data_IF_598222462334
#
_entry.id   IF_598222462334
#
_cell.length_a   1.000
_cell.length_b   1.000
_cell.length_c   1.000
_cell.angle_alpha   90.00
_cell.angle_beta   90.00
_cell.angle_gamma   90.00
#
_symmetry.space_group_name_H-M   'P 1'
#
loop_
_entity.id
_entity.type
_entity.pdbx_description
1 polymer ?
#
# COMPACT_ATOMS: atom_id res chain seq x y z
N UNK A 1 25.50 46.06 -32.11
CA UNK A 1 24.68 46.99 -31.35
C UNK A 1 23.54 46.25 -30.52
N UNK A 2 23.94 45.05 -29.55
CA UNK A 2 22.96 44.25 -28.79
C UNK A 2 22.67 45.27 -27.49
N UNK A 3 21.43 45.47 -27.20
CA UNK A 3 20.95 44.41 -25.86
C UNK A 3 19.74 43.48 -26.27
N UNK A 4 19.92 41.90 -25.75
CA UNK A 4 19.91 41.12 -24.42
C UNK A 4 19.15 41.76 -23.12
N UNK A 5 17.51 40.96 -23.38
CA UNK A 5 16.89 41.01 -21.84
C UNK A 5 15.77 39.76 -22.21
N UNK A 6 15.66 38.42 -21.99
CA UNK A 6 16.04 38.00 -20.17
C UNK A 6 15.38 36.79 -20.12
N UNK A 7 16.14 35.68 -19.96
CA UNK A 7 15.47 34.88 -19.06
C UNK A 7 14.18 34.67 -18.32
N UNK A 8 13.24 33.78 -18.86
CA UNK A 8 13.49 32.51 -17.79
C UNK A 8 12.70 30.79 -18.57
N UNK A 9 12.94 29.87 -19.00
CA UNK A 9 12.49 28.89 -19.75
C UNK A 9 13.58 27.85 -18.57
N UNK A 10 13.26 27.65 -17.31
CA UNK A 10 14.19 26.88 -16.44
C UNK A 10 14.17 27.24 -15.19
N UNK A 11 12.58 26.84 -15.04
CA UNK A 11 12.33 26.61 -13.28
C UNK A 11 11.27 26.22 -12.91
N UNK A 12 10.49 24.94 -13.97
CA UNK A 12 9.48 24.17 -13.32
C UNK A 12 9.65 23.13 -13.78
N UNK A 13 10.78 22.37 -14.57
CA UNK A 13 10.87 21.61 -14.66
C UNK A 13 11.69 20.44 -13.59
N UNK A 14 12.43 21.11 -12.35
CA UNK A 14 13.05 20.68 -11.32
C UNK A 14 12.56 19.64 -10.02
N UNK A 15 10.88 19.40 -9.95
CA UNK A 15 10.73 18.51 -9.48
C UNK A 15 9.22 17.36 -9.69
N UNK A 16 9.56 16.63 -11.22
CA UNK A 16 8.87 15.59 -10.91
C UNK A 16 8.95 14.58 -10.52
N UNK A 17 8.76 14.76 -9.51
CA UNK A 17 8.93 13.62 -7.81
C UNK A 17 8.19 12.38 -8.06
N UNK A 18 8.52 11.49 -8.07
CA UNK A 18 7.07 10.04 -7.64
C UNK A 18 6.46 11.13 -6.52
N UNK A 19 5.46 11.34 -6.64
CA UNK A 19 4.37 11.31 -5.72
C UNK A 19 3.37 10.18 -5.61
N UNK A 20 3.56 9.33 -4.17
CA UNK A 20 2.87 8.42 -4.12
C UNK A 20 1.41 8.91 -3.57
N UNK A 21 0.30 8.49 -3.63
CA UNK A 21 -0.91 8.24 -3.87
C UNK A 21 -0.81 7.70 -2.19
N UNK A 22 -0.78 8.41 -1.07
CA UNK A 22 -1.14 7.50 0.19
C UNK A 22 -2.39 7.15 0.66
N UNK A 23 -3.63 7.67 -0.22
CA UNK A 23 -5.15 7.47 0.10
C UNK A 23 -5.24 5.97 -0.60
N UNK A 24 -4.76 5.96 -1.85
CA UNK A 24 -4.55 4.95 -2.84
C UNK A 24 -3.77 3.23 -2.39
N UNK A 25 -2.97 3.98 -1.63
CA UNK A 25 -2.04 2.83 -0.99
C UNK A 25 -2.42 1.89 0.20
N UNK A 26 -3.22 3.64 1.28
CA UNK A 26 -4.33 2.99 2.70
C UNK A 26 -5.04 1.48 1.96
N UNK A 27 -5.93 2.41 0.86
CA UNK A 27 -7.04 1.65 0.19
C UNK A 27 -6.57 0.20 -0.18
N UNK A 28 -5.84 -0.11 -1.09
CA UNK A 28 -5.41 -0.87 -1.36
C UNK A 28 -5.13 -2.11 -0.34
N UNK A 29 -4.02 -1.52 0.46
CA UNK A 29 -4.09 -2.09 2.22
C UNK A 29 -5.18 -2.96 2.52
N UNK A 30 -5.97 -2.22 2.75
CA UNK A 30 -7.26 -2.22 3.43
C UNK A 30 -8.32 -3.51 2.18
N UNK A 31 -8.19 -3.24 1.11
CA UNK A 31 -8.90 -4.59 0.30
C UNK A 31 -8.58 -5.10 0.06
N UNK A 32 -7.14 -5.43 0.08
CA UNK A 32 -6.43 -6.65 0.07
C UNK A 32 -6.50 -7.50 1.42
N UNK A 33 -6.74 -6.69 2.88
CA UNK A 33 -6.87 -7.76 3.87
C UNK A 33 -8.35 -8.24 3.94
N UNK A 34 -9.56 -7.27 3.33
CA UNK A 34 -11.20 -7.41 3.42
C UNK A 34 -11.55 -8.76 2.25
N UNK A 35 -10.15 -8.56 1.24
CA UNK A 35 -10.73 -10.47 0.50
C UNK A 35 -10.02 -11.57 0.99
N UNK A 36 -9.05 -11.24 1.92
CA UNK A 36 -8.69 -12.58 3.13
C UNK A 36 -9.88 -12.88 3.14
N UNK A 37 -10.33 -11.72 4.60
CA UNK A 37 -11.51 -11.77 5.30
C UNK A 37 -12.31 -12.76 4.64
N UNK A 38 -13.00 -12.43 3.85
CA UNK A 38 -13.77 -12.81 2.40
C UNK A 38 -13.71 -14.55 2.15
N UNK A 39 -12.33 -14.66 1.93
CA UNK A 39 -11.99 -15.81 1.81
C UNK A 39 -11.67 -16.65 2.86
N UNK A 40 -11.73 -16.75 3.95
CA UNK A 40 -11.16 -17.20 4.96
C UNK A 40 -12.79 -17.43 5.89
N UNK A 41 -13.65 -16.73 5.19
CA UNK A 41 -14.52 -16.79 5.77
C UNK A 41 -16.03 -17.76 4.99
N UNK A 42 -16.04 -18.26 4.00
CA UNK A 42 -16.70 -19.12 2.89
C UNK A 42 -15.15 -20.25 2.36
N UNK A 43 -14.97 -20.92 3.29
CA UNK A 43 -13.87 -21.97 2.68
C UNK A 43 -14.91 -23.20 2.18
N UNK A 44 -13.82 -23.59 1.06
CA UNK A 44 -14.08 -24.59 0.05
C UNK A 44 -14.15 -25.97 0.78
N UNK A 45 -13.25 -26.32 1.92
CA UNK A 45 -13.78 -27.25 3.43
C UNK A 45 -15.46 -27.19 3.60
N UNK A 46 -15.37 -26.05 3.81
CA UNK A 46 -17.17 -26.15 4.84
C UNK A 46 -18.10 -26.15 3.60
N UNK A 47 -17.57 -26.89 2.20
CA UNK A 47 -18.76 -27.35 1.09
C UNK A 47 -19.47 -28.84 1.88
N UNK A 48 -20.90 -28.72 2.71
CA UNK A 48 -21.43 -29.79 3.40
C UNK A 48 -21.59 -30.74 2.33
N UNK A 49 -20.40 -31.65 2.18
CA UNK A 49 -21.81 -32.93 1.23
C UNK A 49 -20.91 -34.43 1.77
N UNK A 50 -21.46 -35.03 2.09
CA UNK A 50 -21.42 -36.12 2.57
C UNK A 50 -20.51 -37.25 1.64
N UNK A 51 -19.65 -38.15 1.84
CA UNK A 51 -18.98 -38.99 0.83
C UNK A 51 -20.36 -39.76 -0.12
N UNK A 52 -21.23 -40.17 0.53
CA UNK A 52 -22.22 -40.89 0.14
C UNK A 52 -22.83 -40.41 -1.21
N UNK A 53 -23.30 -39.27 -1.05
CA UNK A 53 -23.96 -38.43 -1.90
C UNK A 53 -23.17 -38.32 -3.37
N UNK A 54 -21.96 -38.35 -3.74
CA UNK A 54 -21.50 -38.96 -4.60
C UNK A 54 -21.16 -39.87 -5.51
N UNK A 55 -22.16 -40.77 -4.67
CA UNK A 55 -22.31 -42.16 -5.67
C UNK A 55 -21.05 -43.09 -5.90
N UNK A 56 -19.93 -42.57 -5.53
CA UNK A 56 -18.35 -43.04 -6.15
C UNK A 56 -17.31 -42.78 -5.12
N UNK A 57 -16.95 -43.72 -4.26
CA UNK A 57 -16.14 -43.50 -3.27
C UNK A 57 -14.62 -42.76 -3.78
N UNK A 58 -14.08 -42.94 -5.36
CA UNK A 58 -12.87 -42.40 -5.94
C UNK A 58 -13.16 -40.77 -6.56
N UNK A 59 -14.62 -40.66 -6.74
CA UNK A 59 -14.61 -39.01 -6.72
C UNK A 59 -15.14 -38.38 -5.27
N UNK A 60 -15.38 -38.86 -4.18
CA UNK A 60 -15.24 -38.33 -3.10
C UNK A 60 -13.46 -38.11 -2.62
N UNK A 61 -13.10 -38.86 -2.96
CA UNK A 61 -11.80 -38.78 -2.54
C UNK A 61 -11.18 -38.13 -3.09
N UNK A 62 -11.69 -37.54 -4.08
CA UNK A 62 -10.76 -36.55 -5.10
C UNK A 62 -11.30 -34.97 -5.01
N UNK A 63 -12.65 -35.06 -4.67
CA UNK A 63 -12.90 -34.11 -4.01
C UNK A 63 -12.58 -33.84 -3.02
N UNK A 64 -12.41 -34.29 -1.74
CA UNK A 64 -11.68 -34.24 -0.48
C UNK A 64 -10.21 -33.95 -0.57
N UNK A 65 -9.60 -34.51 -1.46
CA UNK A 65 -8.05 -33.97 -1.90
C UNK A 65 -8.35 -32.53 -2.63
N UNK A 66 -8.73 -32.02 -3.25
CA UNK A 66 -9.33 -30.60 -3.98
C UNK A 66 -9.63 -29.85 -2.81
N UNK A 67 -10.15 -29.87 -1.96
CA UNK A 67 -10.90 -29.50 -0.45
C UNK A 67 -9.63 -28.80 0.06
N UNK A 68 -9.14 -30.15 0.46
CA UNK A 68 -7.68 -29.77 1.45
C UNK A 68 -6.50 -28.58 0.80
N UNK A 69 -6.17 -29.35 -0.63
CA UNK A 69 -5.13 -28.69 -1.36
C UNK A 69 -5.33 -27.15 -1.62
N UNK A 70 -7.10 -26.37 -1.75
CA UNK A 70 -7.62 -25.51 -1.79
C UNK A 70 -7.48 -24.58 -0.31
N UNK A 71 -7.41 -25.22 0.55
CA UNK A 71 -7.66 -24.61 1.61
C UNK A 71 -6.26 -24.28 2.34
N UNK A 72 -5.59 -25.34 2.09
CA UNK A 72 -3.87 -25.01 2.08
C UNK A 72 -3.50 -23.99 1.16
N UNK A 73 -3.71 -24.24 -0.26
CA UNK A 73 -3.33 -22.69 -1.00
C UNK A 73 -3.99 -21.65 -0.53
N UNK A 74 -4.87 -21.32 0.11
CA UNK A 74 -5.66 -20.36 0.05
C UNK A 74 -5.10 -19.37 1.72
N UNK A 75 -4.74 -20.58 2.52
CA UNK A 75 -3.83 -20.31 3.82
C UNK A 75 -2.63 -19.75 3.08
N UNK A 76 -1.49 -20.08 2.40
CA UNK A 76 -0.56 -19.35 2.02
C UNK A 76 -0.52 -18.09 1.01
N UNK A 77 -1.59 -17.99 -0.02
CA UNK A 77 -1.59 -16.69 -0.18
C UNK A 77 -2.18 -16.00 0.82
N UNK A 78 -2.86 -16.39 1.43
CA UNK A 78 -3.47 -15.37 2.84
C UNK A 78 -2.26 -14.70 3.46
N UNK A 79 -1.47 -15.62 3.94
CA UNK A 79 0.29 -15.45 4.60
C UNK A 79 0.98 -14.02 3.51
N UNK A 80 1.11 -14.29 2.39
CA UNK A 80 1.89 -13.76 1.56
C UNK A 80 1.24 -12.27 1.51
N UNK A 81 -0.14 -12.66 1.32
CA UNK A 81 -0.82 -11.08 1.24
C UNK A 81 -0.87 -10.16 2.14
N UNK A 82 -1.13 -10.83 3.76
CA UNK A 82 -0.98 -9.60 4.80
C UNK A 82 0.32 -9.50 4.87
N UNK A 83 1.65 -9.82 4.38
CA UNK A 83 3.04 -9.00 4.63
C UNK A 83 3.13 -7.98 3.56
N UNK A 84 2.36 -8.48 2.02
CA UNK A 84 2.30 -7.32 1.13
C UNK A 84 1.45 -5.70 1.88
N UNK A 85 0.35 -6.25 2.06
CA UNK A 85 -0.85 -5.21 2.76
C UNK A 85 0.04 -4.78 3.92
N UNK A 86 1.12 -5.32 4.99
CA UNK A 86 1.44 -4.70 5.75
C UNK A 86 3.00 -3.28 5.42
N UNK A 87 3.34 -4.35 4.59
CA UNK A 87 4.38 -3.12 3.37
C UNK A 87 4.07 -1.66 3.24
N UNK A 88 2.37 -2.01 2.74
CA UNK A 88 2.49 -0.95 1.60
C UNK A 88 2.18 -0.36 3.26
N UNK A 89 1.21 -0.25 4.21
CA UNK A 89 1.10 0.15 5.28
C UNK A 89 2.54 0.72 5.75
N UNK A 90 3.75 -0.03 5.78
CA UNK A 90 4.94 0.88 5.91
C UNK A 90 5.24 1.98 5.37
N UNK A 91 4.72 1.37 3.95
CA UNK A 91 5.00 2.36 2.83
C UNK A 91 4.60 4.13 3.37
N UNK A 92 3.54 4.01 3.39
CA UNK A 92 2.86 4.93 4.08
C UNK A 92 2.92 5.63 5.33
N UNK A 93 3.32 4.85 5.85
CA UNK A 93 4.29 5.60 7.18
C UNK A 93 5.39 6.12 6.99
N UNK A 94 6.26 6.04 6.04
CA UNK A 94 7.87 6.18 5.71
C UNK A 94 7.37 7.36 5.00
N UNK A 95 6.52 7.54 4.12
CA UNK A 95 6.62 8.93 3.63
C UNK A 95 5.63 9.82 4.34
N UNK A 96 4.41 9.52 5.15
CA UNK A 96 4.00 10.95 6.23
C UNK A 96 5.47 11.11 7.06
N UNK A 97 6.23 10.48 7.62
CA UNK A 97 7.53 10.85 8.50
C UNK A 97 8.25 11.44 7.90
N UNK A 98 9.02 11.11 6.30
CA UNK A 98 9.53 12.35 5.68
C UNK A 98 8.97 13.79 5.39
N UNK A 99 7.63 13.27 4.99
CA UNK A 99 6.83 14.77 4.85
C UNK A 99 6.84 16.02 6.21
N UNK A 100 5.99 15.42 7.10
CA UNK A 100 6.37 16.17 8.43
C UNK A 100 7.71 16.15 8.65
N UNK A 101 8.51 15.26 8.86
CA UNK A 101 10.07 16.15 8.61
C UNK A 101 10.54 17.24 8.42
N UNK A 102 10.50 17.29 6.81
CA UNK A 102 10.49 18.06 6.04
C UNK A 102 9.67 19.19 5.65
N UNK A 103 8.44 19.48 6.27
CA UNK A 103 7.82 20.38 7.03
C UNK A 103 8.34 21.34 8.26
N UNK A 104 9.01 20.49 9.30
CA UNK A 104 9.19 21.06 10.51
C UNK A 104 10.95 21.81 10.14
N UNK A 105 11.71 21.17 9.17
CA UNK A 105 12.66 21.54 8.87
C UNK A 105 11.83 23.30 7.72
N UNK A 106 11.63 22.96 6.71
CA UNK A 106 10.99 24.37 6.45
C UNK A 106 10.52 25.48 6.85
N UNK A 107 9.43 24.83 8.21
CA UNK A 107 9.11 26.28 9.45
C UNK A 107 10.07 27.10 9.99
N UNK A 108 10.98 25.82 10.57
CA UNK A 108 12.53 26.29 11.33
C UNK A 108 13.37 27.64 10.29
N UNK A 109 13.16 26.95 9.40
CA UNK A 109 13.82 28.08 8.43
C UNK A 109 13.07 29.53 8.05
N UNK A 110 11.85 29.27 8.03
CA UNK A 110 11.12 30.49 7.64
C UNK A 110 10.96 31.25 9.50
N UNK A 111 10.53 30.52 10.42
CA UNK A 111 10.61 31.14 11.59
C UNK A 111 11.99 32.00 12.07
N UNK A 112 13.28 31.61 11.64
CA UNK A 112 14.40 31.86 11.78
C UNK A 112 14.53 32.96 10.90
N UNK A 113 14.27 33.11 9.26
CA UNK A 113 14.35 34.14 8.57
C UNK A 113 13.38 35.46 8.93
N UNK A 114 12.57 35.22 10.01
CA UNK A 114 11.36 36.41 10.15
C UNK A 114 11.62 36.97 11.38
N UNK A 115 12.85 36.23 12.15
CA UNK A 115 13.47 36.96 13.43
C UNK A 115 14.24 38.01 12.95
N UNK A 116 13.92 39.00 13.74
CA UNK A 116 14.07 40.81 13.03
C UNK A 116 15.47 40.74 13.14
N UNK A 117 16.28 41.70 12.11
CA UNK A 117 17.48 41.75 11.67
C UNK A 117 18.17 42.25 13.02
N UNK A 118 19.21 41.41 13.41
CA UNK A 118 19.80 41.62 14.38
C UNK A 118 20.60 43.57 14.12
N UNK A 119 21.14 43.44 12.69
CA UNK A 119 21.66 45.16 12.50
C UNK A 119 20.60 46.29 12.29
N UNK A 120 19.24 46.18 12.80
CA UNK A 120 18.66 47.22 12.65
C UNK A 120 18.26 47.87 14.36
N UNK A 121 19.26 47.48 15.17
CA UNK A 121 19.70 48.31 16.23
C UNK A 121 20.92 49.34 16.57
#
# INVERSE_FOLDING_TARGET
MRPALETTEDGAALVEGFRVDLTALTHASEGVRDTIDSMNRRRVRDIDCPADAFGHDRLAATVADFCEHWDQGVSDLTEDVKEISARLAQCVQVYRHTDEAAQVHFEGIVLRASGGDPAAQ
#
